data_IF_536299081406
#
_entry.id   IF_536299081406
#
_cell.length_a   1.000
_cell.length_b   1.000
_cell.length_c   1.000
_cell.angle_alpha   90.00
_cell.angle_beta   90.00
_cell.angle_gamma   90.00
#
_symmetry.space_group_name_H-M   'P 1'
#
loop_
_entity.id
_entity.type
_entity.pdbx_description
1 polymer ?
#
# COMPACT_ATOMS: atom_id res chain seq x y z
N UNK A 1 -26.57 -7.62 16.97
CA UNK A 1 -25.59 -8.06 15.49
C UNK A 1 -25.43 -6.35 14.90
N UNK A 2 -24.60 -6.03 15.18
CA UNK A 2 -24.28 -4.93 14.42
C UNK A 2 -24.09 -5.47 12.61
N UNK A 3 -24.70 -4.06 12.03
CA UNK A 3 -24.33 -4.44 11.03
C UNK A 3 -22.98 -4.15 10.29
N UNK A 4 -22.66 -4.95 9.08
CA UNK A 4 -21.28 -5.51 8.62
C UNK A 4 -21.13 -3.91 8.05
N UNK A 5 -20.36 -2.75 8.80
CA UNK A 5 -19.49 -1.88 8.27
C UNK A 5 -19.07 -2.24 6.42
N UNK A 6 -19.73 -1.40 5.52
CA UNK A 6 -19.08 -1.87 3.96
C UNK A 6 -18.71 -0.22 3.82
N UNK A 7 -17.45 -0.19 3.60
CA UNK A 7 -16.07 0.83 2.96
C UNK A 7 -16.58 0.99 1.40
N UNK A 8 -17.35 2.45 0.95
CA UNK A 8 -17.13 2.62 -0.39
C UNK A 8 -15.68 2.36 -0.95
N UNK A 9 -14.64 2.73 -0.05
CA UNK A 9 -13.26 2.67 -0.86
C UNK A 9 -12.22 1.61 -0.63
N UNK A 10 -11.43 1.47 -1.19
CA UNK A 10 -10.65 -0.01 -0.63
C UNK A 10 -9.09 0.39 -0.23
N UNK A 11 -8.70 -0.13 0.58
CA UNK A 11 -6.93 -0.17 0.69
C UNK A 11 -6.85 -1.51 0.39
N UNK A 12 -5.65 -1.30 -0.99
CA UNK A 12 -4.55 -2.86 -1.21
C UNK A 12 -3.17 -2.66 -1.17
N UNK A 13 -2.56 -3.51 -0.50
CA UNK A 13 -1.08 -3.27 -0.66
C UNK A 13 -0.60 -4.95 -1.83
N UNK A 14 0.14 -4.56 -3.08
CA UNK A 14 0.85 -5.53 -3.59
C UNK A 14 2.18 -5.50 -3.40
N UNK A 15 2.54 -6.65 -2.82
CA UNK A 15 4.37 -6.99 -2.90
C UNK A 15 4.74 -8.29 -3.66
N UNK A 16 6.11 -7.89 -3.57
CA UNK A 16 6.42 -8.79 -4.59
C UNK A 16 6.73 -10.02 -4.24
N UNK A 17 7.01 -11.07 -4.42
CA UNK A 17 6.59 -12.68 -3.63
C UNK A 17 7.81 -13.22 -2.98
N UNK A 18 8.80 -12.42 -3.97
CA UNK A 18 10.49 -12.91 -3.85
C UNK A 18 11.10 -12.02 -2.40
N UNK A 19 9.87 -11.17 -2.04
CA UNK A 19 10.69 -10.81 -0.41
C UNK A 19 10.76 -11.73 0.76
N UNK A 20 12.44 -11.72 1.49
CA UNK A 20 11.96 -11.62 2.69
C UNK A 20 10.83 -11.42 4.01
N UNK A 21 10.68 -12.21 4.74
CA UNK A 21 9.61 -11.83 5.79
C UNK A 21 10.10 -10.37 6.24
N UNK A 22 10.97 -9.93 6.60
CA UNK A 22 11.39 -8.86 7.05
C UNK A 22 11.07 -8.00 6.06
N UNK A 23 11.23 -7.98 4.68
CA UNK A 23 11.36 -6.80 4.23
C UNK A 23 9.65 -6.59 3.62
N UNK A 24 8.39 -7.70 3.72
CA UNK A 24 7.22 -7.84 3.73
C UNK A 24 6.83 -6.71 4.55
N UNK A 25 7.52 -6.91 5.99
CA UNK A 25 6.74 -6.01 6.67
C UNK A 25 7.45 -5.01 6.75
N UNK A 26 8.33 -4.28 6.32
CA UNK A 26 9.06 -3.23 5.83
C UNK A 26 8.61 -2.09 5.19
N UNK A 27 8.22 -3.08 3.92
CA UNK A 27 7.44 -2.34 2.60
C UNK A 27 5.92 -2.07 3.48
N UNK A 28 5.23 -2.93 3.85
CA UNK A 28 3.78 -2.93 4.08
C UNK A 28 3.80 -1.76 4.90
N UNK A 29 4.75 -1.42 5.88
CA UNK A 29 4.90 -0.39 6.61
C UNK A 29 5.27 1.48 6.20
N UNK A 30 6.05 0.91 5.24
CA UNK A 30 6.17 2.55 4.20
C UNK A 30 4.62 2.57 3.24
N UNK A 31 4.20 1.61 2.57
CA UNK A 31 3.39 1.44 1.98
C UNK A 31 1.85 2.12 2.64
N UNK A 32 1.88 1.54 3.96
CA UNK A 32 0.13 1.81 4.48
C UNK A 32 0.72 3.50 4.83
N UNK A 33 1.78 4.13 5.42
CA UNK A 33 2.21 5.02 5.96
C UNK A 33 1.81 6.30 4.34
N UNK A 34 1.85 5.90 3.28
CA UNK A 34 1.94 6.71 2.29
C UNK A 34 0.70 6.61 1.60
N UNK A 35 0.06 5.89 2.01
CA UNK A 35 -1.57 6.20 1.74
C UNK A 35 -2.23 6.73 2.98
N UNK A 36 -1.77 6.51 4.09
CA UNK A 36 -2.52 6.83 5.26
C UNK A 36 -2.63 8.58 4.94
N UNK A 37 -3.69 9.01 5.03
CA UNK A 37 -4.38 10.56 5.50
C UNK A 37 -5.60 10.45 6.32
N UNK A 38 -5.53 12.08 6.51
CA UNK A 38 -6.00 12.29 7.54
C UNK A 38 -7.86 11.73 7.99
N UNK A 39 -8.53 11.77 6.26
CA UNK A 39 -9.91 11.30 6.22
C UNK A 39 -9.95 9.40 5.96
N UNK A 40 -8.77 9.33 6.13
CA UNK A 40 -8.40 7.46 6.36
C UNK A 40 -8.09 6.95 7.58
N UNK A 41 -7.79 7.70 8.60
CA UNK A 41 -7.42 7.72 10.30
C UNK A 41 -9.20 7.51 11.06
N UNK A 42 -9.16 6.42 11.65
CA UNK A 42 -9.98 6.36 12.96
C UNK A 42 -9.68 7.33 14.04
N UNK A 43 -10.17 6.89 14.94
CA UNK A 43 -9.93 7.71 16.00
C UNK A 43 -8.88 7.19 16.87
N UNK A 44 -8.39 7.95 18.00
CA UNK A 44 -7.23 7.51 19.10
C UNK A 44 -7.78 6.44 19.71
N UNK A 45 -7.13 5.30 19.93
CA UNK A 45 -7.59 4.33 21.11
C UNK A 45 -7.08 4.58 21.80
N UNK A 46 -7.83 3.88 23.07
CA UNK A 46 -7.54 4.20 24.46
C UNK A 46 -7.74 2.46 25.40
N UNK A 47 -6.92 2.06 26.17
CA UNK A 47 -6.55 1.14 26.58
C UNK A 47 -7.88 1.33 27.87
N UNK A 48 -7.90 0.18 28.79
CA UNK A 48 -8.84 0.45 29.66
C UNK A 48 -8.33 1.38 31.00
N UNK A 49 -7.02 1.74 31.16
CA UNK A 49 -6.47 2.43 31.86
C UNK A 49 -6.56 3.49 31.68
N UNK A 50 -7.22 4.24 30.38
CA UNK A 50 -7.66 5.45 29.81
C UNK A 50 -5.89 6.36 29.22
N UNK A 51 -5.23 5.22 29.42
CA UNK A 51 -4.17 5.33 28.36
C UNK A 51 -4.08 5.92 26.92
N UNK A 52 -4.19 7.01 26.40
CA UNK A 52 -3.94 6.96 24.74
C UNK A 52 -3.08 6.84 23.53
N UNK A 53 -3.34 6.20 22.70
CA UNK A 53 -2.55 5.94 21.54
C UNK A 53 -3.25 6.48 20.43
N UNK A 54 -2.02 6.36 19.24
CA UNK A 54 -2.28 7.25 18.26
C UNK A 54 -3.51 6.56 17.33
N UNK A 55 -4.46 7.42 16.58
CA UNK A 55 -5.15 6.59 15.44
C UNK A 55 -4.68 5.65 14.48
N UNK A 56 -4.92 4.83 14.33
CA UNK A 56 -4.67 3.60 13.03
C UNK A 56 -5.26 4.06 11.84
N UNK A 57 -5.25 3.60 10.42
CA UNK A 57 -6.45 3.43 9.56
C UNK A 57 -7.47 2.65 9.66
N UNK A 58 -8.51 3.40 9.37
CA UNK A 58 -10.00 2.92 10.03
C UNK A 58 -10.76 2.23 8.98
N UNK A 59 -10.18 1.67 8.09
CA UNK A 59 -10.38 1.05 7.24
C UNK A 59 -9.41 -0.39 7.07
N UNK A 60 -9.73 -1.43 7.01
CA UNK A 60 -8.92 -3.05 6.78
C UNK A 60 -7.85 -2.44 5.40
N UNK A 61 -6.40 -3.01 5.35
CA UNK A 61 -6.07 -3.38 4.35
C UNK A 61 -5.86 -4.69 4.14
N UNK A 62 -5.54 -4.71 2.99
CA UNK A 62 -5.83 -6.33 1.70
C UNK A 62 -4.44 -6.32 1.15
N UNK A 63 -3.52 -7.25 1.90
CA UNK A 63 -2.48 -7.75 1.40
C UNK A 63 -2.31 -8.72 0.40
N UNK A 64 -1.90 -8.41 -1.36
CA UNK A 64 -1.59 -9.24 -2.15
C UNK A 64 -0.18 -9.36 -2.63
N UNK A 65 -0.05 -11.07 -3.26
CA UNK A 65 1.42 -10.91 -3.95
C UNK A 65 1.48 -11.14 -5.66
N UNK A 66 2.33 -10.42 -5.88
CA UNK A 66 2.39 -11.28 -7.63
C UNK A 66 4.15 -10.87 -7.74
N UNK A 67 4.25 -10.93 -9.07
CA UNK A 67 5.58 -10.95 -9.47
C UNK A 67 6.14 -9.33 -10.17
N UNK A 68 7.05 -9.37 -10.59
CA UNK A 68 7.51 -7.91 -11.17
C UNK A 68 6.87 -7.12 -12.22
N UNK A 69 6.31 -7.78 -13.31
CA UNK A 69 5.46 -7.23 -14.45
C UNK A 69 3.51 -6.95 -13.80
N UNK A 70 3.57 -8.04 -13.13
CA UNK A 70 2.28 -7.65 -12.15
C UNK A 70 2.17 -6.23 -11.24
N UNK A 71 3.19 -6.01 -10.83
CA UNK A 71 3.33 -5.13 -9.80
C UNK A 71 3.42 -3.53 -10.99
N UNK A 72 3.82 -3.76 -11.71
CA UNK A 72 4.29 -2.73 -12.68
C UNK A 72 3.12 -2.53 -13.10
N UNK A 73 1.75 -3.57 -13.79
CA UNK A 73 0.33 -3.14 -14.18
C UNK A 73 -0.13 -2.82 -13.63
N UNK A 74 -0.17 -3.15 -12.16
CA UNK A 74 -1.20 -2.50 -10.81
C UNK A 74 -1.07 -0.83 -11.29
N UNK A 75 0.64 -0.47 -10.81
CA UNK A 75 1.12 0.68 -10.80
C UNK A 75 0.23 1.53 -11.72
N UNK A 76 0.42 0.79 -12.94
CA UNK A 76 0.17 1.53 -14.39
C UNK A 76 -1.50 1.61 -14.28
N UNK A 77 -2.32 1.18 -14.26
CA UNK A 77 -3.80 0.72 -14.30
C UNK A 77 -3.91 1.78 -13.50
N UNK A 78 -3.65 2.15 -12.17
CA UNK A 78 -3.93 2.67 -11.23
C UNK A 78 -3.92 4.26 -11.29
N UNK A 79 -2.42 4.47 -11.70
CA UNK A 79 -2.18 6.15 -12.37
C UNK A 79 -3.27 6.62 -13.67
N UNK A 80 -3.49 5.74 -14.41
CA UNK A 80 -4.43 5.74 -15.58
C UNK A 80 -5.73 6.00 -15.36
N UNK A 81 -6.12 5.31 -14.25
CA UNK A 81 -7.34 5.40 -13.37
C UNK A 81 -7.35 7.00 -12.36
N UNK A 82 -6.61 7.57 -12.41
CA UNK A 82 -6.49 8.67 -11.67
C UNK A 82 -6.15 8.28 -9.65
N UNK A 83 -6.06 6.59 -9.32
CA UNK A 83 -6.29 6.44 -7.92
C UNK A 83 -5.22 7.04 -7.27
N UNK A 84 -5.04 6.98 -5.89
CA UNK A 84 -4.12 7.08 -4.94
C UNK A 84 -2.94 5.89 -5.12
N UNK A 85 -2.14 6.04 -5.36
CA UNK A 85 -0.61 5.50 -5.37
C UNK A 85 0.40 5.75 -4.40
N UNK A 86 1.12 4.32 -3.93
CA UNK A 86 2.22 4.76 -3.15
C UNK A 86 3.00 3.65 -3.83
N UNK A 87 4.69 3.75 -3.87
CA UNK A 87 5.15 2.41 -4.31
C UNK A 87 6.59 2.80 -3.41
N UNK A 88 6.79 1.08 -3.73
CA UNK A 88 8.16 1.31 -3.19
C UNK A 88 9.51 0.66 -4.24
N UNK A 89 10.30 0.90 -4.26
CA UNK A 89 10.98 0.67 -5.14
C UNK A 89 12.28 -0.31 -5.01
N UNK A 90 12.36 -1.50 -5.44
CA UNK A 90 13.94 -1.88 -4.71
C UNK A 90 15.26 -1.31 -4.41
N UNK A 91 15.70 -0.47 -5.10
CA UNK A 91 16.60 0.47 -4.65
C UNK A 91 16.60 1.39 -3.27
N UNK A 92 15.02 1.76 -2.84
CA UNK A 92 15.29 2.12 -1.59
C UNK A 92 15.63 1.67 -0.50
N UNK A 93 15.71 0.06 -0.51
CA UNK A 93 16.84 -0.89 0.37
C UNK A 93 18.07 -0.37 0.96
N UNK A 94 18.52 0.30 -0.16
CA UNK A 94 20.10 0.36 0.40
C UNK A 94 20.09 2.10 0.74
N UNK A 95 18.75 2.87 1.09
CA UNK A 95 18.72 4.31 1.74
C UNK A 95 18.19 4.24 3.04
N UNK A 96 19.20 5.67 3.89
CA UNK A 96 18.83 5.56 5.28
C UNK A 96 18.01 6.77 5.32
N UNK A 97 17.44 7.76 4.10
CA UNK A 97 16.48 8.93 4.45
C UNK A 97 15.43 8.90 3.15
N UNK A 98 14.09 9.90 3.82
CA UNK A 98 13.26 9.91 2.49
C UNK A 98 13.82 10.87 1.36
N UNK A 99 14.88 12.03 1.57
CA UNK A 99 15.36 12.58 0.08
C UNK A 99 16.04 11.73 -0.80
N UNK A 100 17.07 10.39 -0.18
CA UNK A 100 17.57 9.53 -0.97
C UNK A 100 16.38 8.51 -1.48
N UNK A 101 15.76 8.10 -0.82
CA UNK A 101 14.59 7.45 -1.62
C UNK A 101 13.63 7.81 -2.71
N UNK A 102 13.68 9.06 -2.35
CA UNK A 102 12.77 9.96 -3.62
C UNK A 102 13.84 9.98 -4.89
N UNK A 103 14.99 10.24 -5.06
CA UNK A 103 15.66 10.19 -5.60
C UNK A 103 16.15 8.83 -6.73
N UNK A 104 15.79 7.50 -5.74
CA UNK A 104 15.98 6.09 -6.48
C UNK A 104 14.79 6.22 -6.91
N UNK A 105 13.34 6.41 -6.75
CA UNK A 105 12.09 6.55 -7.19
C UNK A 105 12.03 7.75 -8.81
N UNK A 106 12.76 8.85 -8.54
CA UNK A 106 13.09 9.57 -9.87
C UNK A 106 14.11 9.76 -10.58
N UNK A 107 14.44 8.34 -10.16
CA UNK A 107 15.83 7.90 -11.31
C UNK A 107 15.27 7.58 -12.78
N UNK A 108 13.77 6.44 -12.36
CA UNK A 108 13.15 5.79 -13.77
C UNK A 108 12.29 6.48 -14.41
N UNK A 109 11.62 5.90 -15.30
CA UNK A 109 10.52 6.03 -15.97
C UNK A 109 9.56 5.08 -15.07
N UNK A 110 8.35 5.34 -14.97
CA UNK A 110 7.02 4.37 -14.36
C UNK A 110 7.19 3.19 -14.63
N UNK A 111 7.73 2.70 -15.87
CA UNK A 111 7.93 1.99 -16.68
C UNK A 111 9.20 0.94 -16.55
N UNK A 112 9.78 1.70 -16.05
CA UNK A 112 11.53 0.99 -15.62
C UNK A 112 11.53 0.58 -14.05
N UNK A 113 10.80 1.34 -13.25
CA UNK A 113 10.88 1.07 -11.62
C UNK A 113 10.69 -0.32 -11.44
N UNK A 114 12.08 -0.55 -10.69
CA UNK A 114 11.76 -2.23 -9.98
C UNK A 114 11.24 -2.41 -8.89
N UNK A 115 10.00 -2.05 -8.96
CA UNK A 115 8.61 -2.33 -8.08
C UNK A 115 8.82 -3.91 -6.92
N UNK A 116 8.96 -3.00 -5.77
CA UNK A 116 8.52 -4.19 -4.90
C UNK A 116 7.16 -4.35 -3.96
N UNK A 117 6.75 -3.01 -4.29
CA UNK A 117 5.56 -3.45 -3.65
C UNK A 117 4.92 -1.72 -4.21
N UNK A 118 3.43 -1.83 -3.89
CA UNK A 118 2.67 -0.88 -4.82
C UNK A 118 1.48 -0.78 -3.88
N UNK A 119 0.87 0.27 -3.37
CA UNK A 119 -0.21 0.52 -2.60
C UNK A 119 -1.24 1.08 -3.49
N UNK A 120 -2.43 0.73 -3.55
CA UNK A 120 -3.68 1.41 -3.95
C UNK A 120 -4.50 1.56 -3.25
N UNK A 121 -5.31 3.43 -3.30
CA UNK A 121 -6.29 3.17 -2.52
C UNK A 121 -7.61 4.29 -3.90
N UNK A 122 -8.69 3.75 -3.56
CA UNK A 122 -9.84 4.45 -4.36
C UNK A 122 -11.06 3.78 -4.17
N UNK A 123 -11.92 4.25 -5.11
CA UNK A 123 -13.35 3.60 -5.19
C UNK A 123 -13.39 2.34 -5.61
N UNK A 124 -14.17 1.19 -4.17
CA UNK A 124 -14.23 -0.31 -4.63
C UNK A 124 -13.84 -1.10 -5.54
N UNK A 125 -15.39 -0.85 -6.54
CA UNK A 125 -14.93 -0.99 -7.63
C UNK A 125 -13.70 -0.62 -8.59
N UNK A 126 -13.41 0.41 -8.74
CA UNK A 126 -11.76 0.28 -9.51
C UNK A 126 -10.78 -0.32 -8.90
N UNK A 127 -10.91 0.12 -7.54
CA UNK A 127 -9.91 -1.23 -6.76
C UNK A 127 -9.83 -2.81 -7.35
N UNK A 128 -10.84 -3.36 -7.33
CA UNK A 128 -11.28 -4.91 -7.56
C UNK A 128 -11.00 -4.88 -8.95
N UNK A 129 -11.24 -4.00 -9.91
CA UNK A 129 -10.94 -3.83 -11.52
C UNK A 129 -9.41 -4.10 -11.52
N UNK A 130 -8.56 -3.93 -10.81
CA UNK A 130 -7.21 -3.72 -11.62
C UNK A 130 -6.34 -4.89 -10.77
N UNK A 131 -7.21 -5.15 -9.59
CA UNK A 131 -6.72 -6.46 -8.35
C UNK A 131 -6.73 -7.33 -9.35
N UNK A 132 -7.68 -7.47 -10.00
CA UNK A 132 -8.66 -9.25 -9.86
C UNK A 132 -7.18 -10.32 -10.77
N UNK A 133 -7.56 -11.31 -9.73
CA UNK A 133 -6.76 -12.75 -10.21
C UNK A 133 -5.71 -12.71 -9.46
N UNK A 134 -5.02 -11.64 -8.83
CA UNK A 134 -3.90 -11.62 -8.06
C UNK A 134 -4.22 -11.93 -6.92
N UNK A 135 -3.27 -13.31 -6.70
CA UNK A 135 -3.49 -13.70 -5.21
C UNK A 135 -3.30 -13.50 -3.89
N UNK A 136 -3.93 -13.53 -2.44
CA UNK A 136 -3.53 -12.98 -1.29
C UNK A 136 -2.05 -13.53 -1.37
N UNK A 137 -1.62 -12.44 -0.31
CA UNK A 137 -0.40 -12.81 0.53
C UNK A 137 -0.33 -13.76 1.15
N UNK A 138 0.77 -14.76 1.45
CA UNK A 138 0.90 -16.17 1.87
C UNK A 138 1.81 -15.71 3.13
#
# INVERSE_FOLDING_TARGET
MTEPVRFPTRIVLVLREDLEPWQVSNVSAFLASGIAARELMGEPYADADGVEYLPLLGQPIIVLQGDRPTLGEVRRRAVERELRVAVYDRGMFTTGDDASNRQVVAASTGADLDLVGVAVHGPKNAVDRILKGIPRHR
#
